data_IF_606374578241
#
_entry.id   IF_606374578241
#
_cell.length_a   1.000
_cell.length_b   1.000
_cell.length_c   1.000
_cell.angle_alpha   90.00
_cell.angle_beta   90.00
_cell.angle_gamma   90.00
#
_symmetry.space_group_name_H-M   'P 1'
#
loop_
_entity.id
_entity.type
_entity.pdbx_description
1 polymer ?
#
# COMPACT_ATOMS: atom_id res chain seq x y z
N UNK A 1 -20.86 -28.59 25.78
CA UNK A 1 -19.33 -28.60 25.48
C UNK A 1 -19.11 -28.55 24.13
N UNK A 2 -19.15 -27.23 23.80
CA UNK A 2 -18.59 -27.18 21.88
C UNK A 2 -17.25 -27.33 21.87
N UNK A 3 -17.05 -28.38 21.12
CA UNK A 3 -15.76 -28.80 20.32
C UNK A 3 -15.82 -27.41 19.63
N UNK A 4 -14.87 -26.62 19.84
CA UNK A 4 -14.25 -25.96 18.74
C UNK A 4 -13.27 -26.85 18.28
N UNK A 5 -13.46 -26.35 16.71
CA UNK A 5 -12.70 -27.34 15.60
C UNK A 5 -11.52 -26.30 15.86
N UNK A 6 -10.48 -26.47 15.87
CA UNK A 6 -9.02 -26.03 15.36
C UNK A 6 -9.59 -25.49 13.67
N UNK A 7 -9.85 -24.29 13.79
CA UNK A 7 -9.63 -23.42 13.01
C UNK A 7 -8.53 -24.03 11.85
N UNK A 8 -8.66 -24.29 10.67
CA UNK A 8 -7.54 -25.02 10.04
C UNK A 8 -7.13 -23.41 9.55
N UNK A 9 -5.75 -24.31 9.42
CA UNK A 9 -5.01 -22.66 8.85
C UNK A 9 -5.18 -21.88 7.92
N UNK A 10 -5.81 -22.96 6.83
CA UNK A 10 -6.18 -22.26 5.46
C UNK A 10 -7.50 -21.19 5.77
N UNK A 11 -8.40 -21.50 6.67
CA UNK A 11 -9.31 -20.78 6.67
C UNK A 11 -9.48 -19.74 7.78
N UNK A 12 -8.20 -19.78 8.52
CA UNK A 12 -7.74 -18.49 9.30
C UNK A 12 -6.76 -17.49 8.28
N UNK A 13 -6.64 -18.22 7.05
CA UNK A 13 -5.92 -17.54 5.89
C UNK A 13 -6.84 -16.67 5.33
N UNK A 14 -7.68 -17.59 4.48
CA UNK A 14 -8.79 -16.92 3.80
C UNK A 14 -9.88 -15.79 4.68
N UNK A 15 -10.00 -16.18 5.92
CA UNK A 15 -10.72 -15.03 6.32
C UNK A 15 -10.43 -13.74 6.73
N UNK A 16 -8.85 -13.61 7.14
CA UNK A 16 -7.86 -13.14 7.00
C UNK A 16 -7.88 -12.00 6.05
N UNK A 17 -7.12 -12.29 4.92
CA UNK A 17 -7.49 -12.21 3.14
C UNK A 17 -8.70 -11.54 3.09
N UNK A 18 -9.68 -11.88 3.08
CA UNK A 18 -11.24 -11.28 3.25
C UNK A 18 -11.20 -9.89 3.71
N UNK A 19 -10.77 -10.16 5.11
CA UNK A 19 -11.04 -9.21 5.94
C UNK A 19 -9.93 -7.57 5.31
N UNK A 20 -9.13 -8.33 5.11
CA UNK A 20 -7.73 -6.96 4.88
C UNK A 20 -7.71 -6.69 3.23
N UNK A 21 -8.24 -7.73 2.30
CA UNK A 21 -7.40 -6.89 0.76
C UNK A 21 -8.04 -5.81 0.16
N UNK A 22 -8.68 -5.04 0.43
CA UNK A 22 -9.50 -4.18 0.37
C UNK A 22 -8.56 -2.99 0.81
N UNK A 23 -8.10 -2.77 1.97
CA UNK A 23 -6.61 -2.15 2.86
C UNK A 23 -5.82 -2.67 1.88
N UNK A 24 -5.49 -3.55 2.00
CA UNK A 24 -4.34 -3.70 1.03
C UNK A 24 -4.06 -3.11 0.08
N UNK A 25 -5.08 -3.67 -1.18
CA UNK A 25 -5.10 -2.80 -2.19
C UNK A 25 -5.31 -1.00 -1.89
N UNK A 26 -5.73 -0.21 -0.90
CA UNK A 26 -6.04 0.83 -0.93
C UNK A 26 -4.70 1.44 -0.52
N UNK A 27 -3.95 0.99 -0.03
CA UNK A 27 -2.15 1.11 0.54
C UNK A 27 -1.36 1.37 -0.53
N UNK A 28 -1.53 -0.23 -1.58
CA UNK A 28 -0.82 -0.51 -2.45
C UNK A 28 -1.11 0.57 -3.47
N UNK A 29 -2.29 1.08 -4.00
CA UNK A 29 -3.14 1.95 -4.78
C UNK A 29 -2.50 3.60 -4.53
N UNK A 30 -2.25 4.06 -3.01
CA UNK A 30 -1.70 5.08 -2.44
C UNK A 30 -0.60 5.48 -3.03
N UNK A 31 0.69 3.62 -3.11
CA UNK A 31 2.16 4.06 -3.29
C UNK A 31 1.95 4.19 -4.89
N UNK A 32 1.45 3.21 -5.59
CA UNK A 32 1.87 2.83 -7.07
C UNK A 32 1.24 3.89 -7.89
N UNK A 33 -0.19 4.25 -7.49
CA UNK A 33 -1.05 5.15 -8.47
C UNK A 33 -1.32 4.45 -9.51
N UNK A 34 -1.27 3.35 -9.57
CA UNK A 34 -1.73 2.22 -11.33
C UNK A 34 -2.92 1.03 -10.08
N UNK A 35 -4.17 0.62 -10.88
CA UNK A 35 -4.69 -0.26 -10.28
C UNK A 35 -4.34 -1.45 -10.47
N UNK A 36 -3.81 -2.13 -12.04
CA UNK A 36 -3.11 -3.26 -12.26
C UNK A 36 -1.81 -3.34 -11.44
N UNK A 37 -0.82 -2.17 -10.83
CA UNK A 37 0.79 -2.34 -10.14
C UNK A 37 -0.04 -3.01 -8.82
N UNK A 38 -1.21 -2.07 -8.19
CA UNK A 38 -1.80 -2.08 -6.85
C UNK A 38 -2.35 -3.74 -6.72
N UNK A 39 -2.89 -4.72 -7.74
CA UNK A 39 -3.30 -5.38 -7.75
C UNK A 39 -2.67 -6.68 -7.58
N UNK A 40 -1.54 -6.69 -8.47
CA UNK A 40 -0.10 -7.25 -8.51
C UNK A 40 0.70 -7.48 -7.56
N UNK A 41 0.79 -5.95 -6.86
CA UNK A 41 0.94 -5.99 -4.94
C UNK A 41 0.28 -7.11 -4.03
N UNK A 42 -0.85 -6.75 -4.00
CA UNK A 42 -1.59 -7.59 -3.37
C UNK A 42 -1.68 -9.27 -3.87
N UNK A 43 -1.91 -9.54 -4.76
CA UNK A 43 -1.50 -10.48 -5.49
C UNK A 43 -0.53 -11.62 -4.63
N UNK A 44 0.76 -10.47 -4.80
CA UNK A 44 2.13 -11.17 -4.51
C UNK A 44 2.17 -11.25 -2.88
N UNK A 45 1.55 -10.08 -2.37
CA UNK A 45 1.32 -10.16 -0.71
C UNK A 45 0.59 -11.18 -0.39
N UNK A 46 -0.24 -11.58 -1.06
CA UNK A 46 -0.87 -13.02 -0.70
C UNK A 46 -0.28 -14.54 -0.77
N UNK A 47 0.57 -14.38 -1.88
CA UNK A 47 1.04 -15.79 -2.28
C UNK A 47 2.05 -15.97 -1.22
N UNK A 48 3.31 -14.63 -0.97
CA UNK A 48 4.21 -14.43 0.39
C UNK A 48 3.52 -14.39 1.60
N UNK A 49 1.93 -14.18 1.99
CA UNK A 49 1.60 -14.44 3.30
C UNK A 49 1.30 -15.90 3.29
N UNK A 50 0.81 -16.61 2.58
CA UNK A 50 0.35 -18.09 2.65
C UNK A 50 1.81 -18.73 2.74
N UNK A 51 2.89 -19.14 2.36
CA UNK A 51 3.71 -19.60 2.03
C UNK A 51 4.34 -19.22 3.05
N UNK A 52 3.92 -18.37 4.32
CA UNK A 52 4.75 -17.76 5.80
C UNK A 52 3.56 -17.84 6.57
N UNK A 53 2.41 -18.04 6.44
CA UNK A 53 1.49 -18.13 7.08
C UNK A 53 1.58 -18.78 8.85
N UNK A 54 1.62 -20.33 8.51
CA UNK A 54 2.16 -20.96 10.07
C UNK A 54 3.39 -20.27 10.82
N UNK A 55 4.49 -19.31 10.45
CA UNK A 55 5.36 -18.73 10.91
C UNK A 55 4.88 -17.69 12.25
N UNK A 56 3.92 -17.13 11.87
CA UNK A 56 3.23 -16.31 12.61
C UNK A 56 1.70 -16.33 13.96
N UNK A 57 2.12 -16.76 14.76
CA UNK A 57 1.19 -17.09 16.07
C UNK A 57 0.97 -16.19 16.83
N UNK A 58 0.91 -15.15 16.40
CA UNK A 58 0.18 -13.97 16.91
C UNK A 58 -1.14 -13.11 15.80
N UNK A 59 -2.78 -13.86 16.33
CA UNK A 59 -3.00 -13.53 15.25
C UNK A 59 -4.01 -11.98 15.40
N UNK A 60 -3.23 -10.92 16.25
CA UNK A 60 -3.39 -9.74 16.89
C UNK A 60 -2.21 -8.82 15.81
N UNK A 61 -1.27 -9.36 15.01
CA UNK A 61 -0.34 -9.01 14.47
C UNK A 61 -0.46 -9.20 12.69
N UNK A 62 -1.57 -9.62 12.04
CA UNK A 62 -1.93 -10.44 11.28
C UNK A 62 -2.24 -9.18 10.02
N UNK A 63 -2.85 -8.69 10.44
CA UNK A 63 -2.93 -7.13 9.78
C UNK A 63 -1.68 -6.50 9.64
N UNK A 64 -1.30 -5.88 10.59
CA UNK A 64 -0.32 -5.22 10.44
C UNK A 64 1.20 -6.01 9.24
N UNK A 65 1.81 -7.15 9.52
CA UNK A 65 2.29 -8.26 9.16
C UNK A 65 2.06 -7.78 7.46
N UNK A 66 0.54 -8.42 7.24
CA UNK A 66 0.41 -8.51 5.88
C UNK A 66 0.72 -6.52 5.27
N UNK A 67 0.12 -5.98 5.78
CA UNK A 67 0.07 -4.50 5.47
C UNK A 67 1.82 -3.80 5.00
N UNK A 68 2.57 -4.61 6.10
CA UNK A 68 4.41 -4.77 6.00
C UNK A 68 4.45 -5.45 4.46
N UNK A 69 3.89 -6.41 4.13
CA UNK A 69 4.68 -7.03 2.99
C UNK A 69 4.15 -6.31 1.65
N UNK A 70 2.62 -6.17 2.30
CA UNK A 70 2.08 -5.21 1.01
C UNK A 70 3.07 -3.34 0.42
N UNK A 71 3.20 -2.81 1.41
CA UNK A 71 3.79 -1.95 0.98
C UNK A 71 5.36 -2.23 0.85
N UNK A 72 6.13 -3.24 1.25
CA UNK A 72 7.24 -3.62 0.82
C UNK A 72 7.57 -4.15 -0.45
N UNK A 73 6.27 -4.40 -1.02
CA UNK A 73 6.00 -4.87 -2.33
C UNK A 73 6.07 -3.87 -3.37
N UNK A 74 4.93 -3.10 -2.71
CA UNK A 74 4.89 -1.77 -3.64
C UNK A 74 5.73 -1.13 -3.97
N UNK A 75 6.48 -0.79 -3.21
CA UNK A 75 7.40 -0.14 -2.99
C UNK A 75 9.27 -0.99 -4.02
N UNK A 76 8.85 -2.46 -4.13
CA UNK A 76 9.88 -2.81 -5.04
C UNK A 76 9.60 -3.35 -6.52
N UNK A 77 8.07 -2.80 -7.06
CA UNK A 77 7.74 -3.55 -8.03
C UNK A 77 8.25 -2.43 -8.95
N UNK A 78 8.81 -3.18 -10.05
CA UNK A 78 9.33 -2.22 -11.28
C UNK A 78 8.10 -1.60 -12.11
N UNK A 79 8.27 -0.58 -12.35
CA UNK A 79 7.25 -0.10 -13.16
C UNK A 79 7.62 -0.93 -14.27
N UNK A 80 6.18 -1.44 -14.53
CA UNK A 80 6.14 -2.43 -15.96
C UNK A 80 6.18 -1.14 -16.92
N UNK A 81 7.17 -0.99 -18.11
CA UNK A 81 7.37 -0.09 -19.19
C UNK A 81 6.74 -1.35 -20.04
N UNK A 82 5.02 -0.85 -19.91
CA UNK A 82 4.17 -1.47 -20.94
C UNK A 82 4.21 -0.41 -22.28
N UNK A 83 4.55 -0.97 -23.48
CA UNK A 83 4.58 -0.02 -24.88
C UNK A 83 3.37 0.71 -24.61
N UNK A 84 3.51 2.14 -24.63
CA UNK A 84 2.57 3.17 -24.65
C UNK A 84 0.88 2.97 -25.34
N UNK A 85 1.23 1.78 -26.26
CA UNK A 85 0.25 1.40 -27.68
C UNK A 85 -1.53 0.80 -26.88
N UNK A 86 -1.28 0.48 -25.48
CA UNK A 86 -2.35 -0.13 -25.11
C UNK A 86 -3.15 0.61 -23.91
N UNK A 87 -2.66 1.96 -24.05
CA UNK A 87 -3.55 2.92 -23.32
C UNK A 87 -4.52 3.79 -23.71
N UNK A 88 -5.26 2.38 -24.25
CA UNK A 88 -7.10 3.05 -25.13
C UNK A 88 -7.62 2.68 -24.50
N UNK A 89 -7.73 1.71 -23.78
CA UNK A 89 -8.67 1.35 -22.65
C UNK A 89 -8.80 1.30 -20.96
N UNK A 90 -8.24 2.44 -21.16
CA UNK A 90 -8.81 2.78 -19.30
C UNK A 90 -9.79 3.67 -18.70
N UNK A 91 -10.90 2.85 -18.69
CA UNK A 91 -11.99 3.45 -18.09
C UNK A 91 -12.47 2.52 -17.24
N UNK A 92 -11.32 1.68 -16.27
CA UNK A 92 -11.57 1.29 -15.45
C UNK A 92 -10.69 1.60 -14.02
N UNK A 93 -10.37 2.99 -14.42
CA UNK A 93 -9.44 3.49 -13.49
C UNK A 93 -10.00 4.03 -12.57
N UNK A 94 -11.01 4.31 -12.61
CA UNK A 94 -12.02 4.96 -12.05
C UNK A 94 -12.61 4.68 -10.97
N UNK A 95 -12.78 3.00 -11.26
CA UNK A 95 -13.35 2.04 -10.36
C UNK A 95 -12.74 2.28 -8.72
N UNK A 96 -11.91 2.44 -8.32
CA UNK A 96 -10.63 2.39 -7.40
C UNK A 96 -9.77 3.83 -7.10
N UNK A 97 -10.62 4.27 -7.33
CA UNK A 97 -10.74 5.93 -6.64
C UNK A 97 -11.24 6.10 -5.18
N UNK A 98 -10.21 5.75 -3.98
CA UNK A 98 -11.20 6.14 -2.66
C UNK A 98 -10.98 7.47 -3.00
N UNK A 99 -12.01 8.42 -2.51
CA UNK A 99 -12.32 9.25 -2.32
C UNK A 99 -12.21 10.54 -3.31
N UNK A 100 -13.45 11.64 -3.67
CA UNK A 100 -13.24 12.63 -4.48
C UNK A 100 -12.00 13.71 -4.13
N UNK A 101 -11.16 13.00 -4.79
CA UNK A 101 -9.34 13.98 -4.63
C UNK A 101 -9.79 14.98 -5.64
N UNK A 102 -9.34 16.01 -4.91
CA UNK A 102 -8.96 17.04 -5.40
C UNK A 102 -7.80 17.31 -6.70
N UNK A 103 -8.59 17.34 -7.75
CA UNK A 103 -7.51 17.18 -8.81
C UNK A 103 -5.97 17.53 -8.96
N UNK A 104 -6.09 19.03 -8.14
CA UNK A 104 -4.75 19.40 -8.00
C UNK A 104 -4.00 18.47 -7.02
N UNK A 105 -4.76 18.66 -6.23
CA UNK A 105 -3.84 17.16 -5.10
C UNK A 105 -3.15 15.91 -5.96
N UNK A 106 -4.41 15.42 -6.19
CA UNK A 106 -3.62 13.81 -7.37
C UNK A 106 -2.59 14.34 -7.68
N UNK A 107 -2.38 15.51 -8.24
CA UNK A 107 -1.42 16.14 -9.59
C UNK A 107 -0.33 15.84 -9.11
N UNK A 108 -0.26 16.43 -7.91
CA UNK A 108 1.00 17.14 -6.99
C UNK A 108 1.63 15.66 -6.32
N UNK A 109 0.43 14.76 -5.97
CA UNK A 109 1.05 13.54 -5.41
C UNK A 109 1.24 12.38 -6.27
N UNK A 110 1.09 12.35 -7.79
CA UNK A 110 1.44 12.22 -8.63
C UNK A 110 3.04 12.13 -8.97
N UNK A 111 3.49 13.67 -8.46
CA UNK A 111 5.21 13.75 -8.93
C UNK A 111 5.89 13.21 -7.56
N UNK A 112 5.27 12.73 -6.72
CA UNK A 112 6.03 12.05 -5.39
C UNK A 112 6.95 10.84 -5.91
N UNK A 113 7.79 10.79 -5.16
CA UNK A 113 8.92 8.95 -5.22
C UNK A 113 7.61 8.11 -4.73
N UNK A 114 7.78 6.80 -5.05
CA UNK A 114 7.10 5.95 -4.23
C UNK A 114 7.59 5.67 -2.43
N UNK A 115 8.55 6.13 -2.39
CA UNK A 115 9.04 6.37 -0.91
C UNK A 115 8.02 7.28 -0.61
N UNK A 116 7.97 8.59 -1.23
CA UNK A 116 7.53 9.75 -0.58
C UNK A 116 6.01 9.61 -0.55
N UNK A 117 5.35 8.94 -1.24
CA UNK A 117 3.75 8.81 -1.45
C UNK A 117 3.52 7.76 -0.13
N UNK A 118 4.64 6.62 0.06
CA UNK A 118 3.86 5.27 1.02
C UNK A 118 4.80 6.20 2.12
N UNK A 119 5.32 7.36 2.61
CA UNK A 119 5.47 8.04 3.82
C UNK A 119 4.31 8.83 4.07
N UNK A 120 3.84 9.40 2.88
CA UNK A 120 2.57 10.19 3.25
C UNK A 120 1.15 9.62 3.74
N UNK A 121 1.26 8.73 2.64
CA UNK A 121 0.20 7.70 3.15
C UNK A 121 -0.24 6.97 4.74
N UNK A 122 0.44 5.97 5.07
CA UNK A 122 1.11 5.49 6.22
C UNK A 122 1.15 6.81 7.08
N UNK A 123 1.66 7.77 7.37
CA UNK A 123 1.47 8.91 8.00
C UNK A 123 0.13 9.51 7.94
N UNK A 124 -0.17 9.78 6.96
CA UNK A 124 -1.60 11.10 7.29
C UNK A 124 -3.00 10.23 7.03
N UNK A 125 -3.07 9.13 6.17
CA UNK A 125 -3.68 8.53 5.70
C UNK A 125 -4.49 7.11 6.92
N UNK A 126 -3.46 6.76 7.22
CA UNK A 126 -2.94 5.14 8.41
C UNK A 126 -2.80 5.92 9.59
N UNK A 127 -2.48 6.96 9.63
CA UNK A 127 -1.72 7.36 11.11
C UNK A 127 -0.61 6.87 11.97
N UNK A 128 0.40 6.10 10.80
CA UNK A 128 1.63 5.43 11.54
C UNK A 128 2.09 6.56 12.27
N UNK A 129 2.78 6.71 13.23
CA UNK A 129 4.70 7.50 13.29
C UNK A 129 5.00 7.38 12.52
N UNK A 130 5.92 7.80 12.46
CA UNK A 130 7.36 8.12 11.53
C UNK A 130 8.29 6.85 11.55
N UNK A 131 8.25 6.24 12.80
CA UNK A 131 9.36 5.35 12.84
C UNK A 131 8.52 4.10 12.56
N UNK A 132 7.04 3.70 12.95
CA UNK A 132 6.41 3.14 12.16
C UNK A 132 6.01 3.03 10.73
N UNK A 133 6.49 4.06 9.72
CA UNK A 133 6.50 4.07 8.53
C UNK A 133 7.52 3.86 8.27
N UNK A 134 8.97 3.74 8.98
CA UNK A 134 10.34 3.89 8.88
C UNK A 134 10.45 2.39 8.42
N UNK A 135 9.73 1.48 9.74
CA UNK A 135 9.61 -0.12 9.79
C UNK A 135 8.63 -0.74 8.80
N UNK A 136 7.54 -0.73 8.31
CA UNK A 136 7.17 -0.69 7.30
C UNK A 136 7.53 -0.55 5.86
N UNK A 137 8.28 0.47 5.66
CA UNK A 137 9.20 1.18 4.18
C UNK A 137 10.03 0.28 4.49
N UNK A 138 10.58 -0.11 5.12
CA UNK A 138 11.99 -0.62 5.78
C UNK A 138 13.22 0.26 5.57
N UNK A 139 13.09 1.18 6.03
CA UNK A 139 14.19 2.29 5.88
C UNK A 139 14.33 2.41 7.33
N UNK A 140 15.36 3.55 7.45
CA UNK A 140 15.75 4.14 8.66
C UNK A 140 14.95 5.43 9.14
N UNK A 141 14.37 5.71 10.68
CA UNK A 141 13.52 6.77 10.96
C UNK A 141 13.93 8.16 10.32
N UNK A 142 14.91 8.55 10.33
CA UNK A 142 15.73 9.41 9.44
C UNK A 142 15.20 9.46 8.37
N UNK A 143 15.91 8.25 7.19
CA UNK A 143 15.27 8.97 5.93
C UNK A 143 13.75 8.65 5.92
N UNK A 144 13.23 7.77 6.56
CA UNK A 144 11.82 8.58 6.55
C UNK A 144 10.69 9.81 6.79
N UNK A 145 11.53 10.45 7.95
CA UNK A 145 11.60 12.26 8.19
C UNK A 145 12.27 13.01 6.61
N UNK A 146 13.35 12.41 6.01
CA UNK A 146 13.54 13.10 5.01
C UNK A 146 12.81 13.00 3.83
N UNK A 147 12.11 11.54 3.54
CA UNK A 147 11.04 11.58 2.57
C UNK A 147 9.66 12.57 2.44
N UNK A 148 9.42 12.43 4.34
CA UNK A 148 8.20 13.27 4.52
C UNK A 148 8.18 14.75 4.34
N UNK A 149 9.51 15.50 4.74
CA UNK A 149 10.32 16.51 4.42
C UNK A 149 9.95 17.09 2.90
N UNK A 150 10.63 16.37 2.05
CA UNK A 150 10.80 16.27 0.64
C UNK A 150 9.06 16.28 -0.31
N UNK A 151 8.07 15.57 0.21
CA UNK A 151 7.03 14.99 0.07
C UNK A 151 6.21 16.57 -0.29
N UNK A 152 5.94 17.31 1.59
CA UNK A 152 5.69 18.35 1.49
C UNK A 152 6.07 19.72 0.75
N UNK A 153 7.08 19.46 0.82
CA UNK A 153 8.26 20.78 0.28
C UNK A 153 7.79 20.76 -1.48
N UNK A 154 7.57 19.45 -2.04
CA UNK A 154 7.36 19.63 -3.46
C UNK A 154 5.32 19.67 -3.88
N UNK A 155 4.79 19.39 -2.95
CA UNK A 155 3.34 19.32 -3.08
C UNK A 155 2.74 20.79 -2.51
N UNK A 156 3.61 21.44 -1.13
CA UNK A 156 3.70 22.78 -1.43
C UNK A 156 3.98 23.71 -2.26
N UNK A 157 5.05 23.49 -3.38
CA UNK A 157 5.46 24.11 -4.38
C UNK A 157 4.67 24.09 -5.59
N UNK A 158 3.80 22.87 -5.54
CA UNK A 158 2.30 22.87 -6.48
C UNK A 158 1.29 23.23 -6.83
N UNK A 159 0.89 23.45 -5.00
CA UNK A 159 -0.44 24.29 -4.95
C UNK A 159 -0.52 25.88 -4.61
N UNK A 160 1.00 26.65 -4.43
CA UNK A 160 1.36 27.29 -4.78
C UNK A 160 1.64 28.26 -6.28
N UNK A 161 1.86 27.46 -7.05
CA UNK A 161 1.81 27.78 -8.13
C UNK A 161 0.47 28.03 -9.46
N UNK A 162 -0.18 27.67 -8.24
CA UNK A 162 -1.49 28.54 -9.30
C UNK A 162 -2.10 29.94 -8.74
#
# INVERSE_FOLDING_TARGET
MALTEPISDADGFESAIRMESGRLFAVAYSILRDVQEAEDAVQETMEQAWRSWSTLRDPLKRAAWLRQICVRRALRLRRRVLPRLWLADRKDADRAAPLQSDPDLDRSYRRLTRQQRAVIALHYEYGYTIDECAHLIGCAPGTARSHLARALTTMRKDLQNE
#
